data_IF_578630154895
#
_entry.id   IF_578630154895
#
_cell.length_a   1.000
_cell.length_b   1.000
_cell.length_c   1.000
_cell.angle_alpha   90.00
_cell.angle_beta   90.00
_cell.angle_gamma   90.00
#
_symmetry.space_group_name_H-M   'P 1'
#
loop_
_entity.id
_entity.type
_entity.pdbx_description
1 polymer ?
#
# COMPACT_ATOMS: atom_id res chain seq x y z
N UNK A 1 -35.36 -20.78 3.15
CA UNK A 1 -33.81 -21.35 3.52
C UNK A 1 -33.25 -20.63 4.63
N UNK A 2 -32.97 -20.85 5.87
CA UNK A 2 -32.86 -20.85 6.81
C UNK A 2 -30.97 -19.84 6.60
N UNK A 3 -30.72 -18.01 6.86
CA UNK A 3 -29.69 -17.65 7.05
C UNK A 3 -28.39 -18.97 8.20
N UNK A 4 -27.59 -19.77 7.61
CA UNK A 4 -26.43 -20.11 8.25
C UNK A 4 -26.20 -18.67 9.05
N UNK A 5 -26.35 -19.12 10.24
CA UNK A 5 -25.65 -17.98 11.16
C UNK A 5 -24.07 -18.48 11.08
N UNK A 6 -23.33 -17.38 10.43
CA UNK A 6 -22.00 -17.76 10.06
C UNK A 6 -21.87 -16.89 11.08
N UNK A 7 -21.03 -17.32 12.35
CA UNK A 7 -20.34 -16.49 13.30
C UNK A 7 -19.15 -15.14 12.55
N UNK A 8 -19.36 -13.64 12.68
CA UNK A 8 -18.62 -12.76 12.20
C UNK A 8 -17.34 -13.02 12.18
N UNK A 9 -16.22 -12.75 11.48
CA UNK A 9 -14.32 -13.11 11.58
C UNK A 9 -14.54 -12.54 12.82
N UNK A 10 -14.59 -11.26 12.93
CA UNK A 10 -14.19 -10.47 13.68
C UNK A 10 -15.32 -9.72 15.10
N UNK A 11 -14.96 -9.72 15.83
CA UNK A 11 -15.76 -9.31 17.34
C UNK A 11 -16.39 -7.84 16.78
N UNK A 12 -15.43 -6.77 16.86
CA UNK A 12 -15.69 -5.35 16.20
C UNK A 12 -15.24 -5.31 14.99
N UNK A 13 -15.78 -3.74 14.52
CA UNK A 13 -14.95 -3.25 13.17
C UNK A 13 -13.51 -3.46 13.13
N UNK A 14 -12.81 -3.43 12.06
CA UNK A 14 -11.49 -3.06 12.22
C UNK A 14 -11.00 -1.97 10.98
N UNK A 15 -10.63 -1.70 11.35
CA UNK A 15 -9.69 -0.87 10.38
C UNK A 15 -8.05 -0.61 10.22
N UNK A 16 -7.92 -0.78 8.99
CA UNK A 16 -6.41 -1.19 8.67
C UNK A 16 -5.68 0.03 7.45
N UNK A 17 -4.75 0.73 7.59
CA UNK A 17 -3.94 1.66 6.63
C UNK A 17 -3.07 0.50 6.36
N UNK A 18 -2.39 0.33 5.11
CA UNK A 18 -1.39 0.25 3.88
C UNK A 18 -0.57 1.31 3.05
N UNK A 19 0.05 1.16 3.24
CA UNK A 19 0.64 2.61 2.47
C UNK A 19 1.41 2.04 1.62
N UNK A 20 1.67 1.87 0.39
CA UNK A 20 2.90 1.50 -0.76
C UNK A 20 3.77 2.42 -0.84
N UNK A 21 4.73 2.25 -0.59
CA UNK A 21 5.85 3.07 -0.33
C UNK A 21 7.07 2.66 -1.31
N UNK A 22 7.21 3.61 -2.20
CA UNK A 22 7.76 2.94 -3.47
C UNK A 22 8.66 4.23 -3.84
N UNK A 23 8.81 5.57 -3.63
CA UNK A 23 9.34 6.45 -3.94
C UNK A 23 8.77 6.49 -5.91
N UNK A 24 10.03 6.61 -6.44
CA UNK A 24 9.70 6.96 -8.24
C UNK A 24 9.76 5.48 -9.12
N UNK A 25 10.18 4.43 -8.08
CA UNK A 25 9.43 3.08 -8.32
C UNK A 25 8.63 2.89 -8.82
N UNK A 26 7.57 3.25 -8.13
CA UNK A 26 5.75 2.90 -8.38
C UNK A 26 5.10 3.86 -9.61
N UNK A 27 6.21 4.46 -10.23
CA UNK A 27 5.83 5.37 -11.28
C UNK A 27 6.32 5.52 -12.21
N UNK A 28 8.04 4.73 -12.53
CA UNK A 28 9.01 5.06 -13.75
C UNK A 28 8.66 4.46 -14.40
N UNK A 29 8.08 3.44 -15.05
CA UNK A 29 7.42 2.15 -16.07
C UNK A 29 5.86 2.50 -16.36
N UNK A 30 5.39 3.99 -16.23
CA UNK A 30 4.49 4.85 -16.91
C UNK A 30 4.49 5.96 -17.72
N UNK A 31 5.92 6.46 -17.22
CA UNK A 31 6.25 7.94 -17.73
C UNK A 31 6.30 8.91 -16.66
N UNK A 32 5.33 8.56 -15.50
CA UNK A 32 4.87 9.99 -14.70
C UNK A 32 5.78 10.46 -13.40
N UNK A 33 6.59 9.50 -13.68
CA UNK A 33 7.94 9.59 -13.09
C UNK A 33 8.30 11.50 -13.44
N UNK A 34 8.60 12.08 -14.79
CA UNK A 34 8.59 13.26 -15.11
C UNK A 34 7.61 14.10 -14.59
N UNK A 35 6.39 13.79 -14.33
CA UNK A 35 5.30 14.78 -13.66
C UNK A 35 5.27 15.35 -11.98
N UNK A 36 6.22 13.48 -11.64
CA UNK A 36 6.31 13.78 -10.35
C UNK A 36 7.57 14.98 -9.82
N UNK A 37 8.67 14.62 -10.43
CA UNK A 37 10.16 15.27 -11.00
C UNK A 37 9.66 16.60 -10.80
N UNK A 38 9.27 17.33 -11.57
CA UNK A 38 9.08 18.52 -12.39
C UNK A 38 8.06 19.48 -10.85
N UNK A 39 7.41 18.37 -10.41
CA UNK A 39 6.52 19.32 -9.46
C UNK A 39 7.43 19.60 -7.79
N UNK A 40 8.37 18.19 -7.71
CA UNK A 40 9.37 18.87 -6.64
C UNK A 40 10.38 20.13 -6.52
N UNK A 41 10.99 19.74 -8.34
CA UNK A 41 12.12 20.85 -8.39
C UNK A 41 11.43 21.89 -8.16
N UNK A 42 10.22 22.52 -8.32
CA UNK A 42 9.89 23.75 -8.05
C UNK A 42 9.86 24.32 -6.85
N UNK A 43 9.27 23.42 -5.72
CA UNK A 43 9.00 23.24 -4.69
C UNK A 43 10.07 23.31 -3.53
N UNK A 44 11.47 23.78 -3.48
CA UNK A 44 12.38 23.62 -2.66
C UNK A 44 13.31 22.35 -2.90
N UNK A 45 12.94 21.39 -3.78
CA UNK A 45 13.36 20.35 -3.74
C UNK A 45 13.04 18.45 -3.38
N UNK A 46 12.96 17.94 -4.33
CA UNK A 46 12.60 16.85 -4.55
C UNK A 46 12.86 15.93 -2.64
N UNK A 47 14.11 16.21 -2.28
CA UNK A 47 14.52 15.43 -1.38
C UNK A 47 13.58 16.28 0.46
N UNK A 48 13.66 17.60 0.67
CA UNK A 48 12.85 17.49 1.54
C UNK A 48 11.42 17.59 1.37
N UNK A 49 11.08 18.01 0.24
CA UNK A 49 9.22 17.15 0.21
C UNK A 49 8.58 15.95 0.30
N UNK A 50 9.62 14.82 0.72
CA UNK A 50 9.94 13.39 0.74
C UNK A 50 9.65 13.11 1.81
N UNK A 51 10.74 13.83 2.28
CA UNK A 51 11.14 13.31 3.93
C UNK A 51 10.04 14.11 4.76
N UNK A 52 9.64 15.35 4.69
CA UNK A 52 8.51 16.36 5.08
C UNK A 52 7.10 15.31 5.13
N UNK A 53 6.65 14.91 4.03
CA UNK A 53 5.76 13.90 4.07
C UNK A 53 5.55 12.69 5.06
N UNK A 54 6.93 12.38 5.01
CA UNK A 54 7.20 10.70 5.76
C UNK A 54 7.23 11.29 7.59
N UNK A 55 7.99 12.35 7.57
CA UNK A 55 7.92 12.94 8.90
C UNK A 55 6.29 13.17 8.96
N UNK A 56 5.54 14.30 8.51
CA UNK A 56 4.44 14.65 8.90
C UNK A 56 3.25 13.34 8.89
N UNK A 57 3.44 12.24 8.26
CA UNK A 57 2.64 11.15 8.54
C UNK A 57 3.06 9.98 10.18
N UNK A 58 4.29 10.25 10.20
CA UNK A 58 4.59 9.73 11.69
C UNK A 58 4.43 10.29 12.86
N UNK A 59 4.52 11.70 12.56
CA UNK A 59 3.61 12.25 13.68
C UNK A 59 2.13 12.10 13.31
N UNK A 60 1.31 12.56 12.95
CA UNK A 60 -0.06 12.27 12.51
C UNK A 60 -0.38 10.58 13.21
N UNK A 61 0.42 9.75 12.98
CA UNK A 61 0.14 8.39 13.76
C UNK A 61 0.35 8.06 14.81
N UNK A 62 1.13 9.07 15.41
CA UNK A 62 1.95 8.76 16.92
C UNK A 62 0.91 9.88 17.98
N UNK A 63 0.07 10.96 16.94
CA UNK A 63 -0.87 11.69 17.74
C UNK A 63 -1.93 10.91 18.14
N UNK A 64 -2.65 9.97 17.14
CA UNK A 64 -3.59 9.12 17.38
C UNK A 64 -3.47 8.05 17.71
N UNK A 65 -1.85 7.65 17.98
CA UNK A 65 -1.97 6.14 18.25
C UNK A 65 -2.44 4.90 17.60
N UNK A 66 -2.35 5.14 15.96
CA UNK A 66 -2.93 4.16 14.91
C UNK A 66 -1.10 3.87 14.33
N UNK A 67 -1.28 2.55 14.47
CA UNK A 67 -0.07 1.22 13.62
C UNK A 67 -0.76 1.06 12.42
N UNK A 68 0.01 0.99 11.46
CA UNK A 68 -0.19 1.12 10.24
C UNK A 68 1.01 0.55 9.64
N UNK A 69 0.66 -0.17 8.20
CA UNK A 69 1.39 -1.58 7.43
C UNK A 69 2.29 -0.05 6.51
N UNK A 70 3.65 0.19 6.37
CA UNK A 70 3.95 0.29 5.00
C UNK A 70 4.89 -0.75 4.48
N UNK A 71 3.96 -1.06 3.55
CA UNK A 71 4.33 -1.65 2.22
C UNK A 71 5.24 -1.16 1.58
N UNK A 72 6.92 -1.70 1.58
CA UNK A 72 8.04 -1.06 1.18
C UNK A 72 8.81 -1.66 0.08
N UNK A 73 8.84 -1.22 -0.85
CA UNK A 73 9.64 -1.69 -2.15
C UNK A 73 10.73 -1.77 -1.44
N UNK A 74 11.41 -3.37 -2.00
CA UNK A 74 12.64 -3.74 -1.70
C UNK A 74 13.82 -2.99 -1.46
N UNK A 75 14.00 -2.21 -2.85
CA UNK A 75 15.02 -1.51 -3.38
C UNK A 75 15.30 -0.67 -2.35
N UNK A 76 14.02 0.39 -1.69
CA UNK A 76 14.22 1.57 -0.64
C UNK A 76 15.44 0.94 0.58
N UNK A 77 15.72 -0.64 0.85
CA UNK A 77 16.76 -1.28 1.84
C UNK A 77 17.99 -0.74 1.29
N UNK A 78 18.16 -0.59 0.31
CA UNK A 78 19.37 -0.23 -0.31
C UNK A 78 19.86 0.92 -0.37
N UNK A 79 21.72 0.97 0.15
CA UNK A 79 22.44 2.22 0.41
C UNK A 79 22.57 2.62 -0.87
N UNK A 80 22.92 1.91 -2.00
CA UNK A 80 23.34 1.73 -3.16
C UNK A 80 23.19 0.36 -4.30
N UNK A 81 22.66 0.52 -5.31
CA UNK A 81 22.87 -1.09 -6.11
C UNK A 81 24.51 -1.14 -6.60
N UNK A 82 24.25 -2.43 -7.17
CA UNK A 82 25.57 -2.98 -7.75
C UNK A 82 25.81 -2.97 -8.93
N UNK A 83 26.83 -2.62 -9.59
CA UNK A 83 26.94 -2.65 -11.13
C UNK A 83 27.94 -3.25 -11.59
N UNK A 84 27.96 -4.27 -12.43
CA UNK A 84 29.15 -5.54 -12.88
C UNK A 84 29.01 -5.19 -14.37
N UNK A 85 29.93 -4.81 -15.22
CA UNK A 85 30.00 -4.73 -16.52
C UNK A 85 28.95 -3.92 -17.13
N UNK A 86 28.48 -2.85 -16.23
CA UNK A 86 27.44 -2.19 -16.58
C UNK A 86 26.36 -2.32 -16.79
N UNK A 87 26.12 -3.85 -15.93
CA UNK A 87 24.70 -3.87 -15.36
C UNK A 87 24.06 -3.83 -14.15
N UNK A 88 23.54 -3.10 -14.17
CA UNK A 88 22.89 -2.64 -12.77
C UNK A 88 22.02 -3.83 -12.11
N UNK A 89 22.04 -4.19 -10.87
CA UNK A 89 21.34 -5.26 -10.38
C UNK A 89 21.77 -6.92 -11.17
N UNK A 90 23.15 -6.84 -11.22
CA UNK A 90 23.12 -8.20 -12.56
C UNK A 90 23.03 -9.37 -11.70
N UNK A 91 22.61 -9.98 -10.37
CA UNK A 91 21.77 -10.69 -9.30
C UNK A 91 20.27 -11.26 -10.04
N UNK A 92 19.68 -10.14 -10.55
CA UNK A 92 18.26 -10.20 -10.36
C UNK A 92 17.74 -10.12 -11.99
N UNK A 93 16.58 -11.42 -12.02
CA UNK A 93 16.60 -11.98 -13.32
C UNK A 93 15.03 -10.17 -13.92
N UNK A 94 15.50 -10.35 -15.24
CA UNK A 94 14.93 -9.58 -16.14
C UNK A 94 13.23 -9.94 -16.26
N UNK A 95 11.95 -8.87 -15.53
CA UNK A 95 11.13 -8.94 -16.38
C UNK A 95 10.64 -8.89 -17.80
N UNK A 96 10.00 -9.65 -18.62
CA UNK A 96 9.90 -9.22 -19.98
C UNK A 96 8.49 -9.10 -20.30
N UNK A 97 8.16 -7.74 -19.90
CA UNK A 97 6.53 -7.05 -20.02
C UNK A 97 6.97 -6.60 -21.53
N UNK A 98 5.88 -6.72 -21.73
CA UNK A 98 5.65 -6.53 -23.60
C UNK A 98 5.80 -5.37 -23.71
N UNK A 99 5.16 -4.67 -22.88
CA UNK A 99 4.55 -3.04 -22.71
C UNK A 99 5.76 -2.42 -22.14
N UNK A 100 7.01 -2.79 -21.85
CA UNK A 100 7.76 -2.09 -21.16
C UNK A 100 9.35 -2.27 -22.28
N UNK A 101 10.03 -1.04 -22.92
CA UNK A 101 10.53 -1.38 -23.81
C UNK A 101 11.87 -1.31 -22.91
N UNK A 102 13.07 -2.38 -22.98
CA UNK A 102 14.63 -2.26 -22.60
C UNK A 102 14.44 -3.35 -21.22
N UNK A 103 15.48 -2.60 -20.70
CA UNK A 103 16.12 -3.53 -19.41
C UNK A 103 15.33 -2.43 -18.05
N UNK A 104 14.89 -3.63 -17.24
CA UNK A 104 14.01 -3.22 -16.31
C UNK A 104 14.62 -2.04 -15.30
N UNK A 105 16.08 -2.56 -15.07
CA UNK A 105 16.54 -2.14 -14.13
C UNK A 105 17.35 -0.41 -14.73
N UNK A 106 17.22 -0.24 -15.72
CA UNK A 106 18.08 1.04 -16.50
C UNK A 106 17.89 1.79 -15.90
N UNK A 107 16.77 2.54 -15.44
CA UNK A 107 16.39 3.99 -15.13
C UNK A 107 16.93 4.06 -13.54
N UNK A 108 17.22 2.72 -12.85
CA UNK A 108 17.75 3.22 -11.33
C UNK A 108 18.92 3.96 -11.64
N UNK A 109 19.67 4.84 -11.28
CA UNK A 109 20.30 6.21 -10.98
C UNK A 109 21.96 5.22 -10.13
N UNK A 110 22.03 4.09 -9.78
CA UNK A 110 23.11 3.45 -8.99
C UNK A 110 23.97 4.63 -8.36
N UNK A 111 22.89 5.45 -7.59
CA UNK A 111 23.60 6.45 -6.50
C UNK A 111 23.38 6.09 -5.21
N UNK A 112 23.09 7.00 -4.10
CA UNK A 112 22.70 6.59 -2.65
C UNK A 112 21.31 7.81 -2.78
N UNK A 113 21.09 7.90 -1.51
CA UNK A 113 19.99 8.53 -1.04
C UNK A 113 20.14 10.30 -1.06
N UNK A 114 21.39 10.63 -0.70
CA UNK A 114 22.02 11.91 -0.91
C UNK A 114 21.90 12.35 -2.17
N UNK A 115 22.54 11.47 -3.03
CA UNK A 115 22.77 12.23 -4.42
C UNK A 115 20.87 12.23 -5.32
N UNK A 116 20.63 10.77 -4.78
CA UNK A 116 18.64 10.21 -5.63
C UNK A 116 17.96 10.10 -4.69
N UNK A 117 17.34 10.88 -3.98
CA UNK A 117 16.23 11.20 -2.56
C UNK A 117 15.25 10.53 -3.01
N UNK A 118 14.82 10.27 -4.76
CA UNK A 118 13.61 9.76 -5.15
C UNK A 118 13.47 8.71 -5.56
N UNK A 119 14.97 7.99 -5.59
CA UNK A 119 14.93 6.15 -5.94
C UNK A 119 15.50 5.23 -4.81
N UNK A 120 15.97 6.07 -3.56
CA UNK A 120 16.54 5.50 -2.54
C UNK A 120 16.01 6.03 -1.21
N UNK A 121 15.82 5.40 -0.43
CA UNK A 121 15.35 5.55 0.71
C UNK A 121 15.37 5.27 2.16
N UNK A 122 16.84 4.28 2.40
CA UNK A 122 16.81 3.63 3.32
C UNK A 122 16.66 4.61 4.98
N UNK A 123 17.30 5.75 4.58
CA UNK A 123 17.17 6.53 5.53
C UNK A 123 16.07 7.07 6.25
N UNK A 124 14.84 6.94 5.17
CA UNK A 124 13.19 7.03 5.78
C UNK A 124 12.68 5.34 6.08
N UNK A 125 13.11 4.36 5.59
CA UNK A 125 12.88 3.04 6.34
C UNK A 125 13.77 3.13 7.93
N UNK A 126 14.87 3.51 7.95
CA UNK A 126 15.41 3.70 9.44
C UNK A 126 14.16 4.15 10.09
N UNK A 127 14.23 5.42 9.85
CA UNK A 127 12.88 6.37 10.17
C UNK A 127 11.75 6.09 10.80
N UNK A 128 11.31 5.03 9.73
CA UNK A 128 10.15 4.59 10.19
C UNK A 128 10.18 2.97 11.16
N UNK A 129 11.08 2.65 11.04
CA UNK A 129 10.96 1.55 12.27
C UNK A 129 11.73 2.42 13.73
N UNK A 130 12.05 3.13 13.78
CA UNK A 130 12.07 4.00 15.21
C UNK A 130 11.43 4.68 15.73
N UNK A 131 10.17 4.93 14.55
CA UNK A 131 8.91 5.69 15.01
C UNK A 131 7.48 4.85 16.36
N UNK A 132 7.42 5.83 16.69
CA UNK A 132 6.36 4.99 17.54
C UNK A 132 5.06 5.81 17.35
N UNK A 133 3.84 4.97 17.45
CA UNK A 133 3.60 3.40 17.86
C UNK A 133 4.07 2.82 16.68
N UNK A 134 5.12 1.49 17.22
CA UNK A 134 5.93 0.64 16.08
C UNK A 134 4.66 0.51 14.96
N UNK A 135 5.54 0.76 13.72
CA UNK A 135 4.52 0.30 12.66
C UNK A 135 4.92 -1.21 12.18
N UNK A 136 4.31 -1.38 10.85
CA UNK A 136 4.56 -2.51 10.59
C UNK A 136 5.74 -2.32 9.22
N UNK A 137 6.43 -3.03 8.50
CA UNK A 137 6.76 -2.98 7.22
C UNK A 137 6.33 -4.20 6.56
N UNK A 138 5.41 -3.70 5.77
CA UNK A 138 5.51 -4.80 4.81
C UNK A 138 6.27 -5.18 3.39
N UNK A 139 6.18 -5.83 2.48
CA UNK A 139 6.84 -6.12 1.28
C UNK A 139 6.04 -5.42 0.35
N UNK A 140 6.43 -4.51 -0.95
CA UNK A 140 5.63 -4.34 -2.19
C UNK A 140 6.85 -5.02 -3.36
N UNK A 141 7.11 -5.66 -3.18
CA UNK A 141 8.35 -6.50 -4.25
C UNK A 141 9.44 -5.66 -4.36
N UNK A 142 10.66 -6.11 -4.83
CA UNK A 142 12.12 -5.28 -4.93
C UNK A 142 12.35 -3.95 -5.60
N UNK A 143 11.80 -4.52 -7.00
CA UNK A 143 12.02 -3.70 -7.89
C UNK A 143 10.64 -2.89 -8.65
N UNK A 144 8.77 -3.22 -8.19
CA UNK A 144 8.04 -2.94 -8.37
C UNK A 144 7.50 -4.31 -9.60
N UNK A 145 7.97 -5.14 -10.13
CA UNK A 145 7.39 -6.10 -11.51
C UNK A 145 5.87 -6.06 -10.73
N UNK A 146 5.29 -6.56 -12.28
CA UNK A 146 3.72 -6.46 -12.22
C UNK A 146 3.90 -8.27 -12.05
N UNK A 147 3.61 -8.40 -11.38
CA UNK A 147 2.92 -10.05 -10.97
C UNK A 147 2.23 -10.80 -11.72
N UNK A 148 0.76 -10.44 -12.26
CA UNK A 148 -0.27 -10.87 -13.02
C UNK A 148 0.67 -11.21 -14.22
N UNK A 149 1.47 -9.78 -14.92
CA UNK A 149 1.49 -10.11 -16.13
C UNK A 149 2.59 -10.80 -16.30
N UNK A 150 1.79 -11.85 -17.80
CA UNK A 150 3.25 -12.89 -18.52
C UNK A 150 4.71 -12.25 -18.58
N UNK A 151 4.99 -11.51 -18.30
CA UNK A 151 6.72 -11.13 -18.52
C UNK A 151 6.77 -11.21 -17.12
N UNK A 152 6.35 -11.48 -16.22
CA UNK A 152 6.66 -11.96 -14.56
C UNK A 152 6.96 -13.02 -15.07
N UNK A 153 8.07 -13.95 -15.23
CA UNK A 153 7.66 -15.62 -14.84
C UNK A 153 7.89 -15.93 -13.51
N UNK A 154 7.55 -16.96 -13.04
CA UNK A 154 8.18 -17.93 -11.54
C UNK A 154 9.24 -17.35 -10.74
N UNK A 155 10.12 -17.12 -12.08
CA UNK A 155 11.45 -17.24 -11.30
C UNK A 155 11.66 -15.92 -10.99
N UNK A 156 11.28 -14.99 -11.42
CA UNK A 156 11.74 -13.52 -11.67
C UNK A 156 10.75 -13.39 -10.77
N UNK A 157 9.26 -13.84 -10.04
CA UNK A 157 8.57 -13.44 -8.84
C UNK A 157 9.14 -13.94 -7.73
N UNK A 158 10.33 -14.73 -7.55
CA UNK A 158 11.05 -15.78 -6.42
C UNK A 158 11.83 -14.85 -6.66
N UNK A 159 12.65 -14.24 -7.36
CA UNK A 159 13.57 -13.29 -7.18
C UNK A 159 13.34 -11.89 -6.65
N UNK A 160 12.18 -11.68 -6.54
CA UNK A 160 11.49 -9.93 -6.10
C UNK A 160 10.95 -10.58 -4.65
N UNK A 161 10.53 -11.65 -4.54
CA UNK A 161 10.01 -11.97 -3.10
C UNK A 161 11.41 -12.00 -2.18
N UNK A 162 12.17 -13.08 -2.87
CA UNK A 162 13.39 -13.57 -1.92
C UNK A 162 14.37 -12.58 -1.86
N UNK A 163 14.41 -11.48 -2.95
CA UNK A 163 15.27 -10.29 -2.20
C UNK A 163 15.12 -9.53 -0.96
N UNK A 164 13.52 -9.36 -1.50
CA UNK A 164 12.77 -8.22 -0.12
C UNK A 164 13.08 -9.17 0.96
N UNK A 165 13.49 -10.24 1.38
CA UNK A 165 13.40 -11.05 2.64
C UNK A 165 14.67 -10.95 2.90
N UNK A 166 15.81 -10.93 1.92
CA UNK A 166 17.65 -10.61 2.49
C UNK A 166 17.65 -9.49 2.89
N UNK A 167 17.14 -8.56 2.09
CA UNK A 167 17.06 -6.93 2.45
C UNK A 167 16.73 -7.18 3.39
N UNK A 168 15.70 -7.33 3.95
CA UNK A 168 14.79 -7.24 5.09
C UNK A 168 15.92 -7.26 6.46
N UNK A 169 16.82 -8.70 6.29
CA UNK A 169 17.23 -9.34 7.54
C UNK A 169 18.07 -8.48 8.18
N UNK A 170 19.25 -7.42 7.81
CA UNK A 170 19.85 -6.81 8.55
C UNK A 170 19.67 -5.96 9.72
N UNK A 171 18.26 -5.74 9.49
CA UNK A 171 16.81 -4.96 10.22
C UNK A 171 16.39 -5.76 11.13
N UNK A 172 16.52 -7.03 11.35
CA UNK A 172 15.78 -7.83 12.05
C UNK A 172 14.34 -8.08 12.43
N UNK A 173 13.80 -7.34 10.50
CA UNK A 173 12.40 -7.42 10.35
C UNK A 173 12.10 -8.92 9.39
N UNK A 174 11.08 -9.33 9.85
CA UNK A 174 10.21 -10.49 9.18
C UNK A 174 9.00 -10.11 8.30
N UNK A 175 9.02 -10.15 7.32
CA UNK A 175 8.05 -9.11 5.85
C UNK A 175 6.87 -10.46 6.39
N UNK A 176 5.94 -9.95 6.63
CA UNK A 176 4.34 -11.43 6.99
C UNK A 176 3.60 -10.60 6.00
N UNK A 177 3.41 -9.32 5.65
CA UNK A 177 2.87 -9.33 4.70
C UNK A 177 3.16 -8.48 3.66
N UNK A 178 2.60 -8.35 2.15
CA UNK A 178 2.55 -8.13 0.68
C UNK A 178 1.84 -7.45 0.67
N UNK A 179 1.85 -6.52 -0.77
CA UNK A 179 0.85 -5.43 -1.24
C UNK A 179 1.51 -5.80 -2.87
N UNK A 180 0.89 -6.33 -3.90
CA UNK A 180 1.26 -6.55 -5.39
C UNK A 180 1.22 -5.15 -6.00
N UNK A 181 1.93 -4.83 -6.45
CA UNK A 181 2.20 -3.58 -7.87
C UNK A 181 1.58 -3.79 -8.26
N UNK A 182 0.51 -2.28 -8.60
CA UNK A 182 -0.62 -1.90 -9.31
C UNK A 182 -1.59 -2.46 -8.46
N UNK A 183 -1.70 -3.17 -7.44
CA UNK A 183 -3.17 -4.29 -6.97
C UNK A 183 -3.23 -5.78 -8.23
N UNK A 184 -2.13 -6.24 -8.60
CA UNK A 184 -2.31 -7.12 -10.05
C UNK A 184 -1.17 -8.05 -8.90
N UNK A 185 -2.42 -9.40 -8.74
CA UNK A 185 -1.77 -10.42 -7.50
C UNK A 185 -1.47 -11.11 -8.70
N UNK A 186 -0.37 -11.78 -8.51
CA UNK A 186 0.26 -13.43 -9.20
C UNK A 186 1.18 -14.31 -8.33
N UNK A 187 1.42 -15.00 -8.65
CA UNK A 187 2.49 -15.86 -8.06
C UNK A 187 2.26 -16.61 -6.44
N UNK A 188 0.59 -15.86 -5.76
CA UNK A 188 0.27 -16.16 -4.64
C UNK A 188 0.99 -17.29 -3.88
N UNK A 189 0.64 -18.43 -4.66
CA UNK A 189 1.84 -19.71 -4.04
C UNK A 189 3.36 -19.40 -3.45
N UNK A 190 3.67 -18.54 -3.84
CA UNK A 190 5.26 -18.48 -3.68
C UNK A 190 5.15 -17.98 -2.46
N UNK A 191 4.27 -16.76 -1.90
CA UNK A 191 4.26 -16.05 -0.64
C UNK A 191 4.61 -16.80 0.45
N UNK A 192 3.47 -17.69 0.76
CA UNK A 192 3.88 -18.30 2.29
C UNK A 192 5.16 -19.25 2.29
N UNK A 193 5.93 -19.30 1.38
CA UNK A 193 7.36 -20.12 1.28
C UNK A 193 8.21 -19.22 1.93
N UNK A 194 8.62 -18.13 1.82
CA UNK A 194 9.15 -16.97 2.36
C UNK A 194 8.40 -16.20 3.78
N UNK A 195 7.22 -17.09 4.04
CA UNK A 195 6.93 -16.19 5.37
C UNK A 195 6.01 -14.92 5.38
N UNK A 196 5.20 -15.12 4.41
CA UNK A 196 4.30 -14.22 4.20
C UNK A 196 2.76 -14.78 4.61
N UNK A 197 1.99 -14.35 5.59
CA UNK A 197 0.87 -14.49 5.92
C UNK A 197 -0.36 -13.47 5.28
N UNK A 198 0.02 -12.93 4.72
CA UNK A 198 -1.08 -12.27 5.10
C UNK A 198 -0.86 -10.84 3.24
N UNK A 199 -1.51 -11.35 2.36
CA UNK A 199 -1.29 -10.01 0.79
C UNK A 199 -2.67 -9.14 1.33
N UNK A 200 -2.82 -7.94 0.38
CA UNK A 200 -3.88 -7.20 -0.41
C UNK A 200 -4.01 -7.21 -1.44
N UNK A 201 -5.50 -7.38 -1.23
CA UNK A 201 -6.37 -7.72 -2.62
C UNK A 201 -7.31 -6.98 -3.17
N UNK A 202 -7.43 -6.96 -4.21
CA UNK A 202 -8.82 -5.75 -4.59
C UNK A 202 -10.28 -6.17 -3.59
N UNK A 203 -10.94 -5.62 -3.38
CA UNK A 203 -12.45 -5.12 -3.59
C UNK A 203 -13.09 -5.24 -4.46
N UNK A 204 -14.52 -6.15 -4.88
CA UNK A 204 -15.06 -6.36 -5.62
C UNK A 204 -16.22 -5.18 -5.68
N UNK A 205 -15.46 -3.63 -6.23
CA UNK A 205 -15.75 -2.52 -6.28
C UNK A 205 -16.99 -2.39 -7.29
N UNK A 206 -18.38 -2.03 -7.16
CA UNK A 206 -19.39 -2.15 -8.54
C UNK A 206 -19.41 -1.80 -9.65
N UNK A 207 -18.27 -0.60 -9.58
CA UNK A 207 -18.28 0.05 -10.86
C UNK A 207 -17.33 -1.06 -11.56
N UNK A 208 -16.57 -1.85 -11.15
CA UNK A 208 -15.99 -2.68 -12.03
C UNK A 208 -16.81 -3.84 -12.37
N UNK A 209 -18.31 -3.82 -12.37
CA UNK A 209 -18.81 -4.21 -13.64
C UNK A 209 -19.27 -3.68 -14.70
N UNK A 210 -18.74 -2.49 -14.91
CA UNK A 210 -18.88 -2.17 -16.10
C UNK A 210 -17.72 -2.17 -17.56
N UNK A 211 -18.29 -3.20 -18.12
CA UNK A 211 -16.96 -3.66 -18.93
C UNK A 211 -16.41 -2.36 -20.05
N UNK A 212 -17.14 -0.94 -20.49
CA UNK A 212 -16.70 0.04 -20.86
C UNK A 212 -16.14 0.47 -19.68
N UNK A 213 -14.45 1.16 -20.23
CA UNK A 213 -13.43 1.57 -19.56
C UNK A 213 -14.44 3.29 -19.14
N UNK A 214 -15.01 4.04 -19.84
CA UNK A 214 -15.66 5.38 -20.13
C UNK A 214 -16.56 5.66 -18.72
N UNK A 215 -17.77 4.65 -19.15
CA UNK A 215 -18.99 4.11 -17.68
C UNK A 215 -18.07 4.01 -16.32
N UNK A 216 -17.01 3.10 -16.16
CA UNK A 216 -16.21 2.64 -15.32
C UNK A 216 -15.44 3.67 -14.29
N UNK A 217 -15.11 4.40 -15.29
CA UNK A 217 -14.27 6.20 -14.78
C UNK A 217 -15.50 6.57 -14.29
N UNK A 218 -16.00 6.89 -15.01
CA UNK A 218 -17.64 8.12 -14.86
C UNK A 218 -17.90 7.27 -13.37
N UNK A 219 -18.49 6.07 -13.45
CA UNK A 219 -19.25 5.59 -12.41
C UNK A 219 -17.93 5.74 -10.89
N UNK A 220 -16.78 5.38 -11.05
CA UNK A 220 -15.67 5.67 -10.11
C UNK A 220 -15.54 7.09 -9.50
N UNK A 221 -16.16 8.34 -9.94
CA UNK A 221 -15.89 9.55 -9.99
C UNK A 221 -17.35 9.57 -9.30
N UNK A 222 -18.28 9.10 -9.40
CA UNK A 222 -19.55 8.99 -8.83
C UNK A 222 -19.36 8.61 -7.74
N UNK A 223 -18.74 7.72 -7.67
CA UNK A 223 -18.96 7.17 -6.15
C UNK A 223 -18.01 8.14 -5.14
N UNK A 224 -16.59 8.67 -5.64
CA UNK A 224 -15.75 9.37 -5.16
C UNK A 224 -16.41 10.59 -4.30
N UNK A 225 -17.92 11.42 -5.43
CA UNK A 225 -17.97 12.47 -5.35
C UNK A 225 -19.24 12.09 -4.22
N UNK A 226 -19.89 11.26 -4.59
CA UNK A 226 -21.00 11.33 -3.19
C UNK A 226 -20.74 10.12 -2.12
N UNK A 227 -19.36 9.33 -2.17
CA UNK A 227 -19.51 8.36 -1.06
C UNK A 227 -20.85 7.35 -1.20
N UNK A 228 -21.18 6.39 -2.12
CA UNK A 228 -22.40 6.02 -2.49
C UNK A 228 -22.18 4.65 -1.61
N UNK A 229 -21.17 3.94 -1.28
CA UNK A 229 -21.00 2.60 -0.55
C UNK A 229 -19.72 2.21 -0.43
N UNK A 230 -18.96 2.64 0.51
CA UNK A 230 -17.88 2.14 1.13
C UNK A 230 -18.00 0.99 1.00
N UNK A 231 -16.99 -0.05 0.06
CA UNK A 231 -16.79 -1.42 0.50
C UNK A 231 -15.89 -1.74 1.91
N UNK A 232 -16.47 -2.72 2.10
CA UNK A 232 -16.14 -3.46 3.47
C UNK A 232 -15.91 -4.71 3.51
N UNK A 233 -14.92 -5.83 3.98
CA UNK A 233 -14.83 -6.79 3.63
C UNK A 233 -14.31 -7.76 4.76
N UNK A 234 -13.75 -9.05 4.62
CA UNK A 234 -13.26 -9.74 5.76
C UNK A 234 -12.06 -10.79 4.87
N UNK A 235 -10.94 -10.73 5.54
CA UNK A 235 -9.71 -11.99 4.45
C UNK A 235 -10.37 -12.99 4.53
N UNK A 236 -9.93 -13.58 3.16
CA UNK A 236 -10.29 -14.64 2.53
C UNK A 236 -9.08 -15.74 2.76
N UNK A 237 -9.27 -16.83 3.20
CA UNK A 237 -8.11 -17.88 3.76
C UNK A 237 -8.15 -18.27 1.82
N UNK A 238 -6.73 -18.17 1.80
CA UNK A 238 -6.00 -18.50 0.31
C UNK A 238 -5.59 -19.89 0.53
N UNK A 239 -4.59 -20.48 1.33
CA UNK A 239 -3.95 -21.47 1.97
C UNK A 239 -4.14 -21.27 3.41
N UNK A 240 -4.02 -22.56 4.03
CA UNK A 240 -3.97 -22.76 5.49
C UNK A 240 -2.53 -22.01 6.02
N UNK A 241 -3.38 -20.39 7.12
CA UNK A 241 -2.32 -20.15 7.14
C UNK A 241 -1.92 -18.58 6.79
N UNK A 242 -2.48 -18.44 5.22
CA UNK A 242 -2.41 -17.40 4.51
C UNK A 242 -3.20 -16.80 3.90
N UNK A 243 -3.65 -15.83 4.27
CA UNK A 243 -4.50 -14.70 3.82
C UNK A 243 -5.01 -13.83 2.87
N UNK A 244 -5.98 -13.26 2.21
CA UNK A 244 -6.14 -11.88 1.29
C UNK A 244 -7.10 -11.23 1.91
N UNK A 245 -6.71 -9.90 2.03
CA UNK A 245 -7.46 -8.90 2.66
C UNK A 245 -7.78 -7.87 2.03
N UNK A 246 -9.42 -7.71 1.37
CA UNK A 246 -9.86 -6.72 0.65
C UNK A 246 -9.44 -5.74 1.31
N UNK A 247 -8.85 -4.44 -0.22
CA UNK A 247 -8.56 -3.15 -0.07
C UNK A 247 -9.93 -2.55 -0.34
N UNK A 248 -10.46 -1.17 0.80
CA UNK A 248 -11.76 -0.55 0.65
C UNK A 248 -12.05 0.80 -0.14
N UNK A 249 -10.77 1.56 0.49
CA UNK A 249 -10.61 2.42 -0.56
C UNK A 249 -9.14 2.82 -0.81
N UNK A 250 -9.28 3.70 -1.89
CA UNK A 250 -7.51 4.24 -2.55
C UNK A 250 -7.88 6.14 -2.38
N UNK A 251 -6.95 6.45 -1.18
CA UNK A 251 -7.14 7.84 -1.42
C UNK A 251 -6.61 8.45 -2.66
N UNK A 252 -7.58 8.84 -3.46
CA UNK A 252 -6.98 9.28 -4.54
C UNK A 252 -6.39 10.85 -4.19
N UNK A 253 -5.19 10.76 -4.76
CA UNK A 253 -4.22 12.61 -5.03
C UNK A 253 -5.48 13.52 -5.85
N UNK A 254 -5.42 14.48 -5.31
CA UNK A 254 -5.75 15.53 -6.04
C UNK A 254 -5.29 16.56 -7.21
N UNK A 255 -4.63 15.47 -8.21
CA UNK A 255 -4.50 16.19 -9.46
C UNK A 255 -5.53 15.91 -10.56
N UNK A 256 -4.99 16.13 -11.76
CA UNK A 256 -5.72 16.36 -12.98
C UNK A 256 -7.62 16.56 -12.63
N UNK A 257 -8.18 15.41 -13.46
CA UNK A 257 -10.03 15.54 -12.71
C UNK A 257 -10.42 15.27 -11.64
N UNK A 258 -9.31 14.70 -10.90
CA UNK A 258 -9.62 14.05 -9.48
C UNK A 258 -9.59 15.16 -8.62
N UNK A 259 -8.93 16.40 -9.08
CA UNK A 259 -9.22 17.70 -8.29
C UNK A 259 -10.39 18.76 -8.04
N UNK A 260 -11.51 17.98 -8.83
CA UNK A 260 -12.88 18.54 -8.80
C UNK A 260 -13.73 17.91 -8.18
N UNK A 261 -12.99 16.46 -7.23
CA UNK A 261 -14.05 15.62 -5.72
C UNK A 261 -13.31 16.78 -4.54
N UNK A 262 -14.82 17.44 -4.07
CA UNK A 262 -14.52 18.27 -3.06
C UNK A 262 -13.37 17.45 -1.76
N UNK A 263 -12.93 17.46 -0.76
CA UNK A 263 -12.12 17.06 0.52
C UNK A 263 -13.13 16.69 1.33
N UNK A 264 -14.42 17.00 1.33
CA UNK A 264 -15.26 16.62 2.40
C UNK A 264 -16.15 15.51 1.55
N UNK A 265 -15.79 15.10 0.35
CA UNK A 265 -16.22 14.09 -0.11
C UNK A 265 -15.45 12.67 0.05
N UNK A 266 -14.26 12.93 0.43
CA UNK A 266 -13.15 12.03 0.52
C UNK A 266 -13.28 11.57 2.39
N UNK A 267 -13.08 12.81 2.79
CA UNK A 267 -13.39 12.82 4.34
C UNK A 267 -14.48 11.41 4.53
N UNK A 268 -15.68 12.28 3.81
CA UNK A 268 -17.27 11.24 4.08
C UNK A 268 -17.05 9.84 3.79
N UNK A 269 -16.59 9.93 2.56
CA UNK A 269 -16.31 8.38 1.89
C UNK A 269 -15.28 7.58 3.29
N UNK A 270 -14.29 7.74 3.61
CA UNK A 270 -13.43 7.09 4.67
C UNK A 270 -14.33 6.55 5.87
N UNK A 271 -15.12 8.09 6.29
CA UNK A 271 -16.02 7.81 7.93
C UNK A 271 -17.09 6.64 7.77
N UNK A 272 -17.95 6.55 6.77
CA UNK A 272 -18.37 6.21 6.08
C UNK A 272 -18.51 4.50 6.01
N UNK A 273 -17.18 4.55 5.46
CA UNK A 273 -16.18 3.21 5.27
C UNK A 273 -16.00 2.25 7.08
N UNK A 274 -15.73 3.54 7.70
CA UNK A 274 -15.88 3.32 9.18
C UNK A 274 -16.56 3.09 9.50
N UNK A 275 -17.37 3.33 9.73
CA UNK A 275 -18.89 3.36 10.61
C UNK A 275 -19.75 2.31 10.02
N UNK A 276 -19.53 1.62 8.47
CA UNK A 276 -19.66 0.16 7.72
C UNK A 276 -18.95 -0.93 8.74
N UNK A 277 -17.54 -0.54 8.74
CA UNK A 277 -17.01 -1.80 9.62
C UNK A 277 -17.21 -2.03 10.71
N UNK A 278 -18.21 -0.84 11.50
CA UNK A 278 -18.53 -0.92 12.80
C UNK A 278 -19.63 -1.87 12.97
N UNK A 279 -20.62 -1.38 11.93
CA UNK A 279 -21.57 -2.23 12.28
C UNK A 279 -21.78 -3.27 11.43
N UNK A 280 -20.58 -4.00 10.42
CA UNK A 280 -20.80 -4.95 9.77
C UNK A 280 -19.95 -5.96 10.55
N UNK A 281 -18.93 -5.43 11.59
CA UNK A 281 -17.61 -6.08 12.40
C UNK A 281 -17.05 -6.83 11.21
N UNK A 282 -16.47 -6.03 10.16
CA UNK A 282 -15.59 -5.87 8.81
C UNK A 282 -14.48 -5.22 8.87
N UNK A 283 -13.55 -5.00 7.91
CA UNK A 283 -12.24 -4.43 7.73
C UNK A 283 -12.51 -3.42 6.63
N UNK A 284 -12.48 -2.20 7.23
CA UNK A 284 -11.91 -1.01 6.42
C UNK A 284 -10.66 -0.54 6.19
N UNK A 285 -10.18 -0.90 5.21
CA UNK A 285 -8.81 -1.28 4.52
C UNK A 285 -8.34 0.35 3.78
N UNK A 286 -7.64 1.45 4.38
CA UNK A 286 -7.33 2.13 4.02
C UNK A 286 -6.34 2.67 3.19
N UNK A 287 -5.97 2.80 1.71
CA UNK A 287 -4.61 2.27 1.17
C UNK A 287 -4.41 3.78 0.37
N UNK A 288 -2.94 4.16 0.08
CA UNK A 288 -2.00 5.28 -0.90
C UNK A 288 -1.32 4.97 -0.47
N UNK A 289 -0.51 5.62 -1.47
CA UNK A 289 1.09 6.27 -1.74
C UNK A 289 1.73 7.56 -1.32
N UNK A 290 1.98 7.18 -0.13
CA UNK A 290 2.52 8.69 0.90
C UNK A 290 2.86 9.47 -0.20
N UNK A 291 4.01 9.95 -0.89
CA UNK A 291 4.42 10.82 -1.62
C UNK A 291 3.40 10.93 -3.14
N UNK A 292 3.30 10.16 -3.43
CA UNK A 292 2.10 10.78 -4.93
C UNK A 292 0.71 11.00 -4.45
N UNK A 293 0.36 10.29 -3.36
CA UNK A 293 -0.62 10.88 -3.28
C UNK A 293 -1.14 12.11 -2.07
N UNK A 294 0.04 12.19 -1.48
CA UNK A 294 -0.27 13.60 -0.46
C UNK A 294 0.71 14.44 -1.05
N UNK A 295 1.24 14.68 -1.88
CA UNK A 295 2.24 16.09 -2.77
C UNK A 295 1.24 16.92 -3.42
N UNK A 296 0.70 16.24 -3.93
CA UNK A 296 -0.28 17.31 -4.53
C UNK A 296 -1.41 17.75 -3.43
N UNK A 297 -1.54 18.91 -3.42
CA UNK A 297 -2.27 19.80 -2.39
C UNK A 297 -2.22 19.31 -0.60
N UNK A 298 -1.12 19.10 -0.50
CA UNK A 298 -0.41 18.31 0.57
C UNK A 298 -1.37 19.00 1.96
N UNK A 299 -1.47 20.08 2.20
CA UNK A 299 -2.29 20.72 3.17
C UNK A 299 -3.76 19.73 3.55
N UNK A 300 -4.25 19.96 2.23
CA UNK A 300 -5.60 19.68 2.16
C UNK A 300 -5.91 17.71 2.69
N UNK A 301 -4.80 16.91 1.83
CA UNK A 301 -4.78 15.63 1.62
C UNK A 301 -4.71 15.58 3.18
N UNK A 302 -3.73 16.05 3.72
CA UNK A 302 -3.33 15.80 5.17
C UNK A 302 -4.44 16.05 5.90
N UNK A 303 -5.39 17.27 6.02
CA UNK A 303 -6.56 17.27 6.59
C UNK A 303 -7.82 16.09 6.51
N UNK A 304 -7.53 15.76 5.38
CA UNK A 304 -8.21 14.49 4.69
C UNK A 304 -8.15 13.52 5.53
N UNK A 305 -7.10 13.11 5.61
CA UNK A 305 -6.38 11.43 6.17
C UNK A 305 -6.26 12.14 7.62
N UNK A 306 -6.40 12.97 8.46
CA UNK A 306 -6.09 13.40 9.79
C UNK A 306 -7.79 13.30 10.18
N UNK A 307 -9.07 13.91 8.94
CA UNK A 307 -10.38 13.39 9.99
C UNK A 307 -10.66 12.03 9.92
N UNK A 308 -9.83 11.10 8.85
CA UNK A 308 -10.16 10.10 8.54
C UNK A 308 -9.70 9.15 10.18
N UNK A 309 -8.44 9.55 10.12
CA UNK A 309 -8.06 8.85 11.41
C UNK A 309 -8.53 8.99 12.77
N UNK A 310 -8.25 10.17 12.73
CA UNK A 310 -9.02 11.14 13.98
C UNK A 310 -10.22 10.04 14.64
N UNK A 311 -11.02 9.83 13.66
CA UNK A 311 -12.54 9.46 13.34
C UNK A 311 -12.03 7.65 13.95
N UNK A 312 -11.48 6.76 13.38
CA UNK A 312 -10.86 5.45 13.68
C UNK A 312 -10.60 5.35 15.14
N UNK A 313 -9.51 6.35 15.46
CA UNK A 313 -8.98 6.48 16.93
C UNK A 313 -10.43 6.69 17.69
N UNK A 314 -11.34 7.32 17.75
CA UNK A 314 -12.38 7.81 18.54
C UNK A 314 -12.91 6.25 18.43
N UNK A 315 -13.45 5.65 17.50
CA UNK A 315 -13.96 5.08 17.24
C UNK A 315 -13.39 3.39 18.15
N UNK A 316 -11.94 3.33 17.88
CA UNK A 316 -11.10 2.47 18.91
C UNK A 316 -11.36 2.65 20.42
N UNK A 317 -11.43 4.37 20.73
CA UNK A 317 -11.69 4.76 22.47
C UNK A 317 -12.44 4.17 22.38
N UNK A 318 -13.92 4.22 22.02
CA UNK A 318 -15.18 3.88 22.44
C UNK A 318 -15.11 2.27 22.16
N UNK A 319 -14.49 1.76 22.33
CA UNK A 319 -14.46 0.50 21.94
C UNK A 319 -15.34 -0.51 20.84
N UNK A 320 -15.52 0.09 19.75
CA UNK A 320 -16.05 -0.71 18.55
C UNK A 320 -15.76 -0.66 17.69
N UNK A 321 -14.13 -0.40 17.82
CA UNK A 321 -13.19 -0.48 16.61
C UNK A 321 -12.01 -1.05 16.84
N UNK A 322 -11.11 -1.78 16.22
CA UNK A 322 -9.76 -2.04 15.96
C UNK A 322 -9.11 -1.73 15.28
N UNK A 323 -7.89 -1.31 15.02
CA UNK A 323 -6.97 -0.15 14.43
C UNK A 323 -5.71 -1.37 14.71
N UNK A 324 -5.47 -2.05 13.51
CA UNK A 324 -4.76 -3.15 13.03
C UNK A 324 -3.81 -2.71 12.06
N UNK A 325 -2.60 -3.44 11.77
CA UNK A 325 -1.30 -3.30 10.98
C UNK A 325 -1.99 -4.58 9.90
N UNK A 326 -1.50 -5.26 8.99
CA UNK A 326 -1.97 -6.05 7.92
C UNK A 326 -1.62 -7.77 8.77
N UNK A 327 -0.35 -7.49 9.51
CA UNK A 327 0.48 -8.95 10.44
C UNK A 327 -0.77 -9.08 11.18
N UNK A 328 -1.00 -8.14 12.11
CA UNK A 328 -1.95 -8.45 13.53
C UNK A 328 -3.17 -8.80 12.74
N UNK A 329 -3.62 -8.45 11.52
CA UNK A 329 -4.96 -9.14 11.46
C UNK A 329 -4.84 -10.39 10.61
N UNK A 330 -3.83 -10.56 10.02
CA UNK A 330 -3.68 -12.23 9.89
C UNK A 330 -3.49 -12.81 11.35
N UNK A 331 -2.73 -12.83 12.46
CA UNK A 331 -2.28 -13.22 13.60
C UNK A 331 -3.86 -13.47 14.15
N UNK A 332 -5.25 -12.59 13.89
CA UNK A 332 -6.35 -12.34 14.61
C UNK A 332 -7.18 -13.81 13.83
N UNK A 333 -7.44 -13.51 12.55
CA UNK A 333 -7.62 -14.63 11.72
C UNK A 333 -7.26 -16.10 11.87
N UNK A 334 -5.71 -16.33 12.43
CA UNK A 334 -5.33 -17.63 12.65
C UNK A 334 -5.93 -18.17 13.88
N UNK A 335 -5.75 -16.79 15.08
CA UNK A 335 -6.01 -17.57 16.06
C UNK A 335 -7.82 -18.06 15.65
N UNK A 336 -8.94 -16.92 15.52
CA UNK A 336 -10.40 -17.77 15.05
C UNK A 336 -10.17 -18.83 14.17
N UNK A 337 -9.22 -18.73 13.04
CA UNK A 337 -9.67 -20.58 12.47
C UNK A 337 -9.28 -21.69 13.44
N UNK A 338 -8.15 -21.84 14.78
CA UNK A 338 -7.96 -22.60 15.14
C UNK A 338 -9.46 -22.81 16.26
N UNK A 339 -9.92 -21.73 16.85
CA UNK A 339 -10.96 -21.97 17.65
C UNK A 339 -12.41 -22.03 17.69
N UNK A 340 -12.48 -22.51 15.63
CA UNK A 340 -13.89 -22.91 15.50
C UNK A 340 -13.56 -24.49 14.52
#
# INVERSE_FOLDING_TARGET
MPSENITPMFDQGVFTISLDFELLWGSFDSGKHRKFIDHFEHDGGAFAATRAIVDRLLELFHKYDVRVTWATLGHLFLDHCETIDGIKHPDMPRPQHSWFPGDWYAHDPCKDYRAEPLWYGRDLVEKILAAEPRHEIGSHSFSHVIFSDRGCTAEVAEAEISKCVELARPFNLKLQSFVFPRNQLGHLDLLPKYGFRIARGSAPLWFFRFSNRTLRRAAHMVDDLFAIRPVCGVPQEFKPGFWIAPVSMFLQSMDGPRRLIPIRSRIRKGIKGIERAVAEKSVFHLSFHPTENLCFSTERMFFALEKIVAHAARRRDEGSLRVMTMSEMADYCEQRAVSN
#
